data_IF_324964293085
#
_entry.id   IF_324964293085
#
_cell.length_a   1.000
_cell.length_b   1.000
_cell.length_c   1.000
_cell.angle_alpha   90.00
_cell.angle_beta   90.00
_cell.angle_gamma   90.00
#
_symmetry.space_group_name_H-M   'P 1'
#
loop_
_entity.id
_entity.type
_entity.pdbx_description
1 polymer ?
#
# COMPACT_ATOMS: atom_id res chain seq x y z
N UNK A 1 38.48 -58.17 -38.33
CA UNK A 1 37.10 -57.64 -37.47
C UNK A 1 37.14 -56.40 -36.44
N UNK A 2 36.91 -55.29 -36.52
CA UNK A 2 36.44 -54.32 -35.20
C UNK A 2 37.26 -54.23 -34.00
N UNK A 3 37.43 -52.89 -33.78
CA UNK A 3 37.68 -51.69 -34.13
C UNK A 3 38.49 -50.62 -33.20
N UNK A 4 39.36 -49.42 -33.59
CA UNK A 4 39.99 -48.98 -32.65
C UNK A 4 38.57 -47.70 -31.75
N UNK A 5 38.73 -47.63 -30.60
CA UNK A 5 37.92 -46.70 -29.78
C UNK A 5 38.71 -45.64 -30.04
N UNK A 6 38.57 -44.20 -30.51
CA UNK A 6 38.89 -42.79 -30.36
C UNK A 6 38.26 -42.23 -29.60
N UNK A 7 39.08 -41.57 -28.34
CA UNK A 7 38.41 -40.87 -27.50
C UNK A 7 37.93 -39.78 -28.05
N UNK A 8 36.94 -39.20 -28.53
CA UNK A 8 36.67 -38.17 -28.81
C UNK A 8 36.21 -37.08 -27.47
N UNK A 9 37.20 -36.16 -27.22
CA UNK A 9 37.30 -34.85 -25.94
C UNK A 9 36.52 -34.73 -26.36
N UNK A 10 34.42 -34.37 -25.62
CA UNK A 10 33.66 -33.79 -25.66
C UNK A 10 34.23 -32.09 -24.75
N UNK A 11 34.73 -30.68 -25.27
CA UNK A 11 34.51 -29.32 -24.87
C UNK A 11 33.60 -29.06 -24.34
N UNK A 12 33.19 -28.88 -23.22
CA UNK A 12 31.82 -28.64 -22.49
C UNK A 12 32.18 -27.18 -22.93
N UNK A 13 31.91 -26.41 -23.99
CA UNK A 13 31.92 -24.92 -23.73
C UNK A 13 30.30 -24.57 -23.22
N UNK A 14 30.88 -24.46 -21.67
CA UNK A 14 29.87 -23.78 -20.40
C UNK A 14 29.70 -22.60 -20.56
N UNK A 15 28.74 -22.22 -21.86
CA UNK A 15 28.31 -21.11 -21.69
C UNK A 15 27.94 -20.02 -20.40
N UNK A 16 28.72 -18.73 -19.62
CA UNK A 16 28.43 -18.22 -19.25
C UNK A 16 27.56 -17.55 -19.36
N UNK A 17 25.73 -17.80 -19.23
CA UNK A 17 24.89 -16.91 -19.20
C UNK A 17 25.14 -15.69 -18.55
N UNK A 18 25.36 -14.44 -19.10
CA UNK A 18 25.90 -13.39 -18.53
C UNK A 18 24.52 -13.48 -17.29
N UNK A 19 25.37 -13.28 -16.04
CA UNK A 19 24.66 -12.95 -14.87
C UNK A 19 23.99 -11.45 -15.49
N UNK A 20 22.74 -11.17 -15.17
CA UNK A 20 21.85 -9.59 -16.20
C UNK A 20 22.05 -9.09 -14.79
N UNK A 21 22.30 -7.71 -15.22
CA UNK A 21 22.80 -6.92 -14.05
C UNK A 21 21.61 -6.72 -13.70
N UNK A 22 21.75 -6.86 -12.12
CA UNK A 22 20.63 -6.51 -11.45
C UNK A 22 20.28 -4.90 -11.32
N UNK A 23 19.27 -4.67 -11.91
CA UNK A 23 19.00 -3.13 -12.13
C UNK A 23 18.53 -2.50 -10.69
N UNK A 24 19.40 -1.37 -10.54
CA UNK A 24 18.89 -0.66 -9.51
C UNK A 24 18.45 0.95 -9.81
N UNK A 25 17.82 1.02 -8.91
CA UNK A 25 16.40 2.57 -8.69
C UNK A 25 17.32 3.08 -7.45
N UNK A 26 17.37 4.35 -7.76
CA UNK A 26 17.81 5.79 -6.58
C UNK A 26 16.36 6.21 -6.32
N UNK A 27 15.82 5.66 -4.96
CA UNK A 27 14.55 6.23 -4.26
C UNK A 27 14.91 7.05 -3.20
N UNK A 28 14.28 8.03 -2.98
CA UNK A 28 14.70 9.16 -1.70
C UNK A 28 14.62 8.23 -0.25
N UNK A 29 15.65 9.20 0.55
CA UNK A 29 15.47 8.47 2.05
C UNK A 29 14.39 9.14 2.43
N UNK A 30 13.69 8.07 3.43
CA UNK A 30 12.67 8.10 4.10
C UNK A 30 12.68 9.45 5.34
N UNK A 31 13.82 9.14 5.94
CA UNK A 31 14.19 10.20 7.35
C UNK A 31 14.42 11.18 6.79
N UNK A 32 14.89 11.80 5.77
CA UNK A 32 14.66 12.87 5.37
C UNK A 32 13.85 13.51 4.51
N UNK A 33 12.94 12.70 3.00
CA UNK A 33 11.95 13.30 2.88
C UNK A 33 10.43 13.65 3.40
N UNK A 34 10.21 12.51 4.32
CA UNK A 34 9.11 12.75 5.21
C UNK A 34 8.92 14.13 5.93
N UNK A 35 10.18 14.95 6.38
CA UNK A 35 10.25 15.87 6.97
C UNK A 35 10.16 17.10 6.14
N UNK A 36 10.91 16.72 4.47
CA UNK A 36 11.06 17.69 3.90
C UNK A 36 9.38 17.82 3.25
N UNK A 37 8.84 17.11 3.14
CA UNK A 37 7.28 17.38 2.37
C UNK A 37 6.99 17.93 2.89
N UNK A 38 5.77 18.85 1.92
CA UNK A 38 4.68 19.47 1.82
C UNK A 38 3.46 18.85 2.33
N UNK A 39 2.80 19.65 3.10
CA UNK A 39 1.02 18.76 3.67
C UNK A 39 0.63 18.08 2.11
N UNK A 40 0.09 17.04 2.88
CA UNK A 40 -0.86 15.70 1.98
C UNK A 40 -1.81 16.76 1.29
N UNK A 41 -2.05 16.19 0.14
CA UNK A 41 -3.29 16.88 -0.76
C UNK A 41 -4.67 15.72 -0.63
N UNK A 42 -4.38 14.93 0.70
CA UNK A 42 -6.01 13.77 0.83
C UNK A 42 -6.59 14.86 2.25
N UNK A 43 -7.27 13.86 3.19
CA UNK A 43 -7.76 14.17 4.52
C UNK A 43 -6.63 13.38 5.59
N UNK A 44 -5.58 12.17 4.59
CA UNK A 44 -4.51 12.39 5.94
C UNK A 44 -3.03 13.19 5.74
N UNK A 45 -2.84 12.61 6.99
CA UNK A 45 -1.38 14.07 7.10
C UNK A 45 0.19 13.45 6.28
N UNK A 46 0.15 11.83 5.72
CA UNK A 46 0.90 11.26 5.23
C UNK A 46 0.69 10.49 3.98
N UNK A 47 -0.46 10.27 3.54
CA UNK A 47 -0.73 9.84 1.95
C UNK A 47 -0.86 11.02 1.22
N UNK A 48 -0.04 10.61 0.27
CA UNK A 48 -0.02 11.83 -1.00
C UNK A 48 -0.87 10.96 -2.64
N UNK A 49 -1.99 11.62 -2.72
CA UNK A 49 -2.59 10.88 -4.19
C UNK A 49 -1.52 11.67 -4.97
N UNK A 50 -1.04 11.28 -6.30
CA UNK A 50 -0.58 11.32 -7.11
C UNK A 50 -1.10 11.15 -8.81
N UNK A 51 -1.19 12.05 -9.65
CA UNK A 51 -1.60 11.34 -10.72
C UNK A 51 -0.24 10.66 -11.42
N UNK A 52 -1.26 9.54 -12.25
CA UNK A 52 0.06 8.45 -12.62
C UNK A 52 -0.39 7.59 -13.95
N UNK A 53 -0.46 8.30 -14.86
CA UNK A 53 -0.71 8.13 -16.58
C UNK A 53 0.40 7.11 -16.81
N UNK A 54 1.68 7.16 -16.47
CA UNK A 54 2.52 6.32 -16.20
C UNK A 54 2.57 5.04 -15.58
N UNK A 55 1.27 4.53 -15.70
CA UNK A 55 0.80 3.55 -14.66
C UNK A 55 0.45 2.19 -16.17
N UNK A 56 -0.47 2.90 -17.59
CA UNK A 56 -0.35 2.39 -18.51
C UNK A 56 1.14 2.07 -19.17
N UNK A 57 2.28 3.05 -19.33
CA UNK A 57 3.52 2.67 -19.59
C UNK A 57 3.85 1.29 -19.12
N UNK A 58 4.09 1.22 -17.62
CA UNK A 58 4.52 0.33 -17.08
C UNK A 58 4.23 -0.89 -16.66
N UNK A 59 4.50 -2.09 -17.14
CA UNK A 59 3.71 -3.25 -16.43
C UNK A 59 3.81 -4.04 -15.38
N UNK A 60 5.34 -3.97 -15.28
CA UNK A 60 5.68 -4.28 -14.02
C UNK A 60 4.85 -3.39 -12.40
N UNK A 61 4.88 -3.77 -11.71
CA UNK A 61 4.17 -3.33 -10.21
C UNK A 61 4.94 -2.57 -9.77
N UNK A 62 6.45 -3.27 -9.05
CA UNK A 62 7.57 -2.84 -9.06
C UNK A 62 8.28 -1.80 -9.14
N UNK A 63 8.39 -1.54 -10.72
CA UNK A 63 9.13 -0.58 -11.46
C UNK A 63 7.70 0.67 -11.40
N UNK A 64 6.74 0.35 -11.61
CA UNK A 64 5.45 1.65 -10.71
C UNK A 64 5.71 1.75 -9.76
N UNK A 65 6.00 1.00 -8.97
CA UNK A 65 6.01 1.72 -7.21
C UNK A 65 7.12 2.41 -7.36
N UNK A 66 8.18 2.26 -7.92
CA UNK A 66 9.69 3.16 -7.91
C UNK A 66 8.61 4.19 -8.93
N UNK A 67 8.50 4.42 -9.41
CA UNK A 67 7.95 5.86 -10.66
C UNK A 67 6.71 6.51 -9.29
N UNK A 68 6.30 6.07 -8.55
CA UNK A 68 5.53 6.71 -7.91
C UNK A 68 6.04 7.45 -7.03
N UNK A 69 7.06 6.88 -6.10
CA UNK A 69 7.62 7.51 -5.40
C UNK A 69 8.92 8.65 -5.47
N UNK A 70 9.13 8.38 -6.93
CA UNK A 70 10.36 9.78 -7.63
C UNK A 70 9.01 10.50 -8.04
N UNK A 71 7.85 10.35 -8.06
CA UNK A 71 7.16 11.23 -8.84
C UNK A 71 6.25 12.15 -7.73
N UNK A 72 6.09 11.68 -6.77
CA UNK A 72 5.83 11.96 -5.21
C UNK A 72 7.06 12.88 -4.98
N UNK A 73 8.61 12.58 -4.89
CA UNK A 73 9.26 13.44 -4.29
C UNK A 73 9.84 14.61 -5.33
N UNK A 74 9.60 14.12 -6.04
CA UNK A 74 9.32 15.86 -7.59
C UNK A 74 8.48 16.80 -7.24
N UNK A 75 7.25 16.38 -6.63
CA UNK A 75 6.38 17.02 -6.47
C UNK A 75 5.59 17.70 -4.85
N UNK A 76 5.96 16.68 -3.77
CA UNK A 76 5.81 17.12 -2.75
C UNK A 76 7.23 17.21 -1.73
N UNK A 77 8.30 16.58 -1.92
CA UNK A 77 9.76 16.92 -1.46
C UNK A 77 10.50 16.87 -2.38
N UNK A 78 10.69 18.15 -2.78
CA UNK A 78 11.82 18.85 -4.32
C UNK A 78 12.87 18.58 -3.28
N UNK A 79 13.06 19.43 -1.96
CA UNK A 79 14.55 19.85 -1.58
C UNK A 79 14.85 18.08 -0.59
N UNK A 80 14.50 17.31 -0.83
CA UNK A 80 15.23 15.80 -0.35
C UNK A 80 15.82 15.00 -1.39
N UNK A 81 15.20 15.40 -2.61
CA UNK A 81 15.41 14.53 -4.05
C UNK A 81 17.30 13.64 -4.10
N UNK A 82 18.46 14.97 -3.53
CA UNK A 82 19.19 14.46 -3.77
C UNK A 82 20.03 13.49 -2.65
N UNK A 83 19.28 12.88 -1.51
CA UNK A 83 19.40 12.08 -0.73
C UNK A 83 18.88 10.61 -0.65
N UNK A 84 19.24 10.03 -1.86
CA UNK A 84 18.52 8.63 -2.06
C UNK A 84 19.88 7.46 -1.56
N UNK A 85 18.59 6.23 -1.93
CA UNK A 85 18.99 5.30 -1.40
C UNK A 85 19.05 4.58 -2.87
N UNK A 86 19.70 3.58 -2.71
CA UNK A 86 19.94 2.28 -4.11
C UNK A 86 18.47 0.95 -3.36
N UNK A 87 17.87 0.70 -4.52
CA UNK A 87 16.73 0.22 -4.52
C UNK A 87 16.57 -1.13 -5.79
N UNK A 88 16.52 -2.43 -5.55
CA UNK A 88 16.75 -2.94 -6.55
C UNK A 88 15.37 -3.83 -6.98
N UNK A 89 14.14 -4.27 -7.61
CA UNK A 89 12.84 -4.49 -7.77
C UNK A 89 12.82 -5.47 -7.00
N UNK A 90 13.95 -6.84 -6.62
CA UNK A 90 13.46 -7.43 -5.68
C UNK A 90 13.42 -7.05 -4.13
N UNK A 91 13.42 -6.42 -4.02
CA UNK A 91 13.42 -5.31 -2.82
C UNK A 91 12.15 -5.01 -2.17
N UNK A 92 11.31 -4.61 -3.77
CA UNK A 92 9.83 -4.12 -3.77
C UNK A 92 8.97 -5.33 -3.38
N UNK A 93 8.27 -4.99 -2.50
CA UNK A 93 6.99 -5.99 -2.12
C UNK A 93 5.81 -5.80 -2.78
N UNK A 94 5.29 -6.70 -3.44
CA UNK A 94 3.78 -6.10 -4.04
C UNK A 94 2.52 -7.20 -3.94
N UNK A 95 1.73 -6.85 -3.17
CA UNK A 95 0.43 -7.75 -2.55
C UNK A 95 -0.18 -7.36 -3.57
N UNK A 96 -1.06 -8.50 -4.29
CA UNK A 96 -2.31 -8.58 -4.94
C UNK A 96 -4.02 -9.08 -4.43
N UNK A 97 -3.52 -8.08 -3.06
CA UNK A 97 -4.87 -8.44 -2.07
C UNK A 97 -6.53 -8.06 -2.99
N UNK A 98 -6.45 -6.86 -3.70
CA UNK A 98 -7.16 -6.37 -5.31
C UNK A 98 -6.60 -7.25 -6.47
N UNK A 99 -7.75 -7.32 -7.04
CA UNK A 99 -6.92 -7.54 -8.46
C UNK A 99 -7.04 -6.50 -9.65
N UNK A 100 -6.10 -6.24 -9.77
CA UNK A 100 -5.74 -5.58 -10.90
C UNK A 100 -5.41 -4.12 -10.41
N UNK A 101 -5.41 -4.01 -8.72
CA UNK A 101 -4.67 -2.77 -8.23
C UNK A 101 -3.69 -3.58 -6.89
N UNK A 102 -2.44 -3.66 -7.37
CA UNK A 102 -1.52 -3.96 -6.66
C UNK A 102 -1.24 -3.29 -5.22
N UNK A 103 -0.76 -3.63 -4.07
CA UNK A 103 -0.11 -2.66 -3.25
C UNK A 103 1.64 -3.03 -2.95
N UNK A 104 1.97 -2.08 -3.48
CA UNK A 104 3.51 -2.18 -3.00
C UNK A 104 4.04 -1.77 -1.89
N UNK A 105 5.30 -2.24 -1.58
CA UNK A 105 5.88 -1.63 -0.55
C UNK A 105 7.49 -1.88 -0.50
N UNK A 106 8.18 -0.20 -0.34
CA UNK A 106 9.45 -0.09 -0.38
C UNK A 106 9.72 0.25 0.73
N UNK A 107 10.75 -0.17 1.32
CA UNK A 107 11.18 0.04 2.65
C UNK A 107 12.68 0.36 2.75
N UNK A 108 12.58 1.81 3.74
CA UNK A 108 13.82 2.58 3.28
C UNK A 108 14.61 2.56 5.28
N UNK A 109 14.76 3.27 5.69
CA UNK A 109 15.44 3.91 6.65
C UNK A 109 15.13 4.02 8.11
N UNK A 110 13.79 4.59 8.29
CA UNK A 110 12.83 5.22 9.05
C UNK A 110 11.32 4.88 9.03
N UNK A 111 10.94 4.39 7.76
CA UNK A 111 9.50 4.08 7.29
C UNK A 111 9.93 3.71 5.76
N UNK A 112 9.00 3.39 5.40
CA UNK A 112 8.29 2.36 4.44
C UNK A 112 7.34 3.56 3.45
N UNK A 113 7.92 3.24 2.18
CA UNK A 113 6.32 3.86 1.12
C UNK A 113 5.81 2.39 0.81
N UNK A 114 4.73 3.15 0.96
CA UNK A 114 3.01 2.39 0.12
C UNK A 114 2.96 2.75 -0.89
N UNK A 115 2.67 2.26 -1.40
CA UNK A 115 1.97 2.43 -2.73
C UNK A 115 0.63 1.85 -3.38
N UNK A 116 -0.34 2.44 -2.96
CA UNK A 116 -2.05 2.03 -3.42
C UNK A 116 -2.39 2.35 -4.09
N UNK A 117 -2.08 1.83 -5.52
CA UNK A 117 -2.63 2.13 -7.15
C UNK A 117 -4.16 2.22 -7.06
N UNK A 118 -4.92 3.07 -7.70
CA UNK A 118 -5.78 3.34 -7.83
C UNK A 118 -6.73 2.64 -8.85
N UNK A 119 -7.92 2.21 -9.26
CA UNK A 119 -8.29 1.68 -10.30
C UNK A 119 -7.96 2.73 -11.76
N UNK A 120 -7.70 3.91 -11.87
CA UNK A 120 -8.14 4.71 -12.72
C UNK A 120 -6.37 5.07 -12.96
N UNK A 121 -6.58 6.72 -12.92
CA UNK A 121 -5.05 7.56 -13.29
C UNK A 121 -4.64 7.82 -12.25
N UNK A 122 -4.82 7.33 -11.27
CA UNK A 122 -4.31 8.19 -9.79
C UNK A 122 -3.34 6.88 -8.88
N UNK A 123 -2.62 7.25 -8.04
CA UNK A 123 -1.86 6.46 -7.14
C UNK A 123 -1.50 7.42 -5.35
N UNK A 124 -1.80 6.35 -4.36
CA UNK A 124 -1.67 6.88 -3.19
C UNK A 124 -0.51 6.50 -2.90
N UNK A 125 0.57 7.52 -2.66
CA UNK A 125 1.63 7.35 -1.66
C UNK A 125 1.80 7.16 -0.45
N UNK A 126 1.86 6.51 0.65
CA UNK A 126 1.29 6.68 1.88
C UNK A 126 3.27 6.35 2.59
N UNK A 127 3.39 7.37 3.02
CA UNK A 127 4.38 7.71 4.29
C UNK A 127 4.41 6.67 5.48
N UNK A 128 4.92 6.02 5.52
CA UNK A 128 4.11 4.89 7.09
C UNK A 128 5.35 5.13 7.92
N UNK A 129 5.76 5.45 9.11
CA UNK A 129 6.63 5.79 9.60
C UNK A 129 7.00 3.88 10.17
N UNK A 130 8.26 3.67 10.64
CA UNK A 130 8.39 2.05 11.20
C UNK A 130 7.75 2.13 12.80
N UNK A 131 6.90 1.44 12.93
CA UNK A 131 6.03 1.03 14.32
C UNK A 131 6.90 -0.15 14.97
N UNK A 132 8.32 0.64 15.84
CA UNK A 132 8.64 -0.53 16.91
C UNK A 132 7.70 -1.24 17.64
N UNK A 133 6.10 -0.77 17.44
CA UNK A 133 4.94 -1.35 18.63
C UNK A 133 4.94 -2.32 17.79
N UNK A 134 5.02 -4.22 18.84
CA UNK A 134 4.04 -4.99 18.70
C UNK A 134 2.71 -5.11 19.04
N UNK A 135 2.04 -5.26 17.58
CA UNK A 135 0.74 -5.55 17.70
C UNK A 135 0.63 -6.40 17.94
N UNK A 136 -0.37 -7.15 18.71
CA UNK A 136 -0.43 -8.56 19.60
C UNK A 136 -0.75 -9.50 18.63
N UNK A 137 0.23 -10.59 18.68
CA UNK A 137 -0.26 -11.61 17.80
C UNK A 137 -1.27 -12.60 17.99
N UNK A 138 -1.76 -12.71 16.39
CA UNK A 138 -3.51 -13.41 16.65
C UNK A 138 -3.74 -14.53 17.77
N UNK A 139 -4.47 -15.04 18.43
CA UNK A 139 -5.02 -15.79 19.05
C UNK A 139 -6.79 -15.61 19.48
N UNK A 140 -7.34 -15.67 18.18
CA UNK A 140 -8.50 -16.93 18.11
C UNK A 140 -9.22 -16.87 16.38
N UNK A 141 -10.11 -17.53 16.38
CA UNK A 141 -11.07 -17.45 15.37
C UNK A 141 -12.42 -16.37 15.33
N UNK A 142 -12.33 -16.22 16.40
CA UNK A 142 -13.44 -15.90 16.94
C UNK A 142 -14.02 -14.28 17.26
N UNK A 143 -12.95 -13.64 17.81
CA UNK A 143 -13.30 -12.23 17.30
C UNK A 143 -13.63 -11.70 16.05
N UNK A 144 -14.73 -11.11 16.02
CA UNK A 144 -15.31 -10.71 14.38
C UNK A 144 -15.91 -9.30 14.57
N UNK A 145 -15.39 -8.06 13.28
CA UNK A 145 -15.69 -7.00 13.72
C UNK A 145 -16.28 -7.10 11.79
N UNK A 146 -17.35 -6.51 11.69
CA UNK A 146 -17.81 -5.79 10.10
C UNK A 146 -16.68 -4.81 9.53
N UNK A 147 -16.40 -4.81 8.82
CA UNK A 147 -15.70 -3.62 8.04
C UNK A 147 -16.95 -2.88 7.50
N UNK A 148 -17.82 -1.75 7.86
CA UNK A 148 -18.49 -0.87 7.11
C UNK A 148 -18.12 -0.53 6.10
N UNK A 149 -18.86 -0.76 4.76
CA UNK A 149 -18.33 0.48 4.19
C UNK A 149 -20.06 0.50 3.62
N UNK A 150 -19.91 2.02 3.37
CA UNK A 150 -21.00 2.61 2.46
C UNK A 150 -21.47 2.14 1.45
N UNK A 151 -22.67 2.37 0.77
CA UNK A 151 -23.39 1.76 -0.51
C UNK A 151 -23.03 3.36 -1.70
N UNK A 152 -21.42 2.78 -2.35
CA UNK A 152 -20.80 3.85 -2.72
C UNK A 152 -21.28 4.76 -3.35
N UNK A 153 -22.36 3.88 -4.39
CA UNK A 153 -23.30 4.90 -5.12
C UNK A 153 -24.28 5.60 -4.98
N UNK A 154 -24.17 5.58 -3.37
CA UNK A 154 -25.27 6.31 -2.76
C UNK A 154 -24.33 7.70 -2.24
N UNK A 155 -23.15 8.04 -1.92
CA UNK A 155 -22.26 8.47 -0.87
C UNK A 155 -20.82 8.63 -1.35
N UNK A 156 -20.40 8.43 -2.44
CA UNK A 156 -18.96 8.55 -2.97
C UNK A 156 -18.32 10.19 -2.85
N UNK A 157 -19.07 11.21 -3.34
CA UNK A 157 -18.90 12.44 -2.55
C UNK A 157 -18.81 12.67 -1.10
N UNK A 158 -18.93 11.84 -0.33
CA UNK A 158 -18.13 12.08 1.09
C UNK A 158 -17.31 11.65 1.29
N UNK A 159 -17.09 10.15 0.89
CA UNK A 159 -16.02 9.28 1.22
C UNK A 159 -15.16 9.54 0.34
N UNK A 160 -14.92 10.71 -0.57
CA UNK A 160 -14.28 11.38 -1.74
C UNK A 160 -13.82 12.49 -1.58
N UNK A 161 -14.69 13.28 -0.72
CA UNK A 161 -14.65 14.76 -0.62
C UNK A 161 -15.14 15.42 -1.93
N UNK A 162 -13.82 15.84 -1.93
CA UNK A 162 -13.44 16.42 -4.09
C UNK A 162 -12.17 15.72 -4.27
N UNK A 163 -12.03 14.94 -4.08
CA UNK A 163 -10.46 13.47 -4.53
C UNK A 163 -11.30 12.84 -5.49
N UNK A 164 -11.69 12.92 -6.46
CA UNK A 164 -11.72 12.07 -7.65
C UNK A 164 -12.08 10.79 -7.49
N UNK A 165 -11.22 9.75 -7.69
CA UNK A 165 -11.40 8.12 -7.46
C UNK A 165 -10.78 7.69 -6.46
N UNK A 166 -10.15 8.56 -5.25
CA UNK A 166 -9.28 8.05 -4.08
C UNK A 166 -9.29 9.41 -3.22
N UNK A 167 -9.47 8.94 -1.88
CA UNK A 167 -9.22 9.99 -0.82
C UNK A 167 -8.68 8.45 0.93
N UNK A 168 -7.85 9.62 1.46
CA UNK A 168 -7.19 9.16 2.69
C UNK A 168 -7.36 9.74 3.56
N UNK A 169 -7.51 8.45 4.84
CA UNK A 169 -8.30 9.43 5.82
C UNK A 169 -6.80 8.78 7.20
N UNK A 170 -6.64 9.85 7.99
CA UNK A 170 -5.49 9.44 9.12
C UNK A 170 -6.93 9.56 10.42
N UNK A 171 -6.65 8.38 11.16
CA UNK A 171 -7.27 7.65 12.38
C UNK A 171 -6.51 7.71 13.33
N UNK A 172 -6.80 7.47 14.16
CA UNK A 172 -6.41 7.42 15.67
C UNK A 172 -6.76 6.48 16.62
N UNK A 173 -5.44 5.15 16.36
CA UNK A 173 -6.54 3.86 16.67
C UNK A 173 -6.15 3.38 18.11
N UNK A 174 -5.41 4.37 19.02
CA UNK A 174 -4.97 4.44 20.53
C UNK A 174 -6.13 3.67 21.32
N UNK A 175 -7.72 3.71 21.14
CA UNK A 175 -8.37 3.33 21.73
C UNK A 175 -8.44 1.32 21.17
N UNK A 176 -8.00 1.31 20.35
CA UNK A 176 -8.24 -0.14 19.68
C UNK A 176 -6.93 -0.92 20.03
N UNK A 177 -6.42 -0.80 20.73
CA UNK A 177 -4.96 -1.19 21.63
C UNK A 177 -5.26 -2.46 21.93
N UNK A 178 -6.57 -2.73 22.70
CA UNK A 178 -7.02 -3.85 23.69
C UNK A 178 -7.33 -5.07 22.61
N UNK A 179 -7.59 -4.96 21.30
CA UNK A 179 -7.98 -5.88 21.20
C UNK A 179 -6.92 -7.04 20.38
N UNK A 180 -6.89 -8.36 20.42
CA UNK A 180 -6.33 -9.27 19.77
C UNK A 180 -5.83 -9.21 18.45
N UNK A 181 -6.70 -8.98 17.78
CA UNK A 181 -6.24 -9.06 16.16
C UNK A 181 -6.63 -7.88 15.44
N UNK A 182 -5.48 -7.90 14.26
CA UNK A 182 -4.99 -6.53 13.63
C UNK A 182 -6.61 -6.02 12.90
N UNK A 183 -6.96 -7.48 12.39
CA UNK A 183 -8.22 -6.65 11.32
C UNK A 183 -9.11 -6.39 12.07
N UNK A 184 -9.86 -6.59 13.13
CA UNK A 184 -10.71 -6.06 14.39
C UNK A 184 -9.85 -4.19 14.24
N UNK A 185 -8.96 -3.92 14.64
CA UNK A 185 -9.03 -2.91 14.62
C UNK A 185 -9.19 -2.19 13.43
N UNK A 186 -8.36 -2.61 12.10
CA UNK A 186 -9.22 -2.11 11.09
C UNK A 186 -10.40 -1.86 10.78
N UNK A 187 -10.79 -3.40 11.10
CA UNK A 187 -12.66 -2.95 10.88
C UNK A 187 -13.38 -1.58 11.35
N UNK A 188 -12.96 -1.70 12.46
CA UNK A 188 -13.22 -1.11 13.50
C UNK A 188 -13.28 0.14 13.42
N UNK A 189 -11.91 0.76 13.20
CA UNK A 189 -11.86 2.00 12.40
C UNK A 189 -12.60 2.92 11.33
N UNK A 190 -12.10 1.94 10.21
CA UNK A 190 -13.35 2.20 9.46
C UNK A 190 -14.62 2.10 9.13
N UNK A 191 -15.15 1.50 10.18
CA UNK A 191 -16.99 2.00 10.60
C UNK A 191 -16.45 3.29 11.45
N UNK A 192 -15.77 3.55 12.43
CA UNK A 192 -15.95 4.98 13.15
C UNK A 192 -15.65 6.15 11.99
N UNK A 193 -14.88 5.89 11.41
CA UNK A 193 -14.81 6.85 10.13
C UNK A 193 -16.25 6.93 9.05
N UNK A 194 -16.81 5.94 8.76
CA UNK A 194 -17.73 6.16 8.13
C UNK A 194 -18.83 6.74 8.57
N UNK A 195 -18.90 6.98 10.06
CA UNK A 195 -20.54 6.76 10.77
C UNK A 195 -19.80 8.27 11.39
N UNK A 196 -18.85 8.86 11.13
CA UNK A 196 -18.16 10.47 11.60
C UNK A 196 -18.65 11.39 10.34
N UNK A 197 -18.40 10.58 9.15
CA UNK A 197 -18.73 11.43 7.72
C UNK A 197 -20.49 11.41 7.77
N UNK A 198 -20.99 10.36 8.10
CA UNK A 198 -22.34 9.74 8.20
C UNK A 198 -23.23 11.25 8.65
N UNK A 199 -22.47 11.42 10.30
CA UNK A 199 -23.33 12.12 11.33
C UNK A 199 -22.68 13.85 10.45
N UNK A 200 -21.67 13.84 10.14
CA UNK A 200 -21.00 15.36 9.34
C UNK A 200 -22.20 15.77 8.32
N UNK A 201 -22.79 14.75 7.30
CA UNK A 201 -23.27 15.04 5.92
C UNK A 201 -24.68 14.38 6.04
N UNK A 202 -25.48 14.89 6.40
CA UNK A 202 -26.94 14.30 6.78
C UNK A 202 -27.93 14.07 5.70
N UNK A 203 -27.45 14.27 4.69
CA UNK A 203 -28.30 13.97 2.72
C UNK A 203 -27.53 12.38 2.50
N UNK A 204 -26.89 12.11 3.16
CA UNK A 204 -26.10 9.92 2.72
C UNK A 204 -26.65 9.26 3.81
N UNK A 205 -27.71 8.56 3.57
CA UNK A 205 -27.87 7.19 3.89
C UNK A 205 -26.85 6.36 3.69
N UNK A 206 -26.00 5.67 4.81
CA UNK A 206 -24.74 5.05 4.48
C UNK A 206 -25.76 3.49 4.74
N UNK A 207 -26.28 2.73 3.35
CA UNK A 207 -26.24 1.47 3.61
C UNK A 207 -25.01 0.97 3.83
N UNK A 208 -25.07 -0.32 4.46
CA UNK A 208 -23.94 -0.91 5.42
C UNK A 208 -23.58 -2.16 4.71
N UNK A 209 -22.65 -2.27 3.30
CA UNK A 209 -21.77 -3.59 3.02
C UNK A 209 -21.19 -4.21 3.73
N UNK A 210 -21.56 -5.27 4.29
CA UNK A 210 -20.13 -6.08 5.52
C UNK A 210 -19.30 -6.48 4.98
N UNK A 211 -18.45 -6.46 5.03
CA UNK A 211 -16.99 -7.77 5.31
C UNK A 211 -16.44 -7.80 6.43
N UNK A 212 -16.81 -9.08 6.33
CA UNK A 212 -16.00 -9.52 8.22
C UNK A 212 -14.26 -9.12 8.53
N UNK A 213 -14.09 -8.70 9.53
CA UNK A 213 -12.55 -8.55 9.63
C UNK A 213 -11.46 -9.92 8.85
N UNK A 214 -12.13 -10.56 9.62
CA UNK A 214 -11.51 -12.24 9.10
C UNK A 214 -11.43 -12.35 7.72
N UNK A 215 -11.95 -11.66 6.60
CA UNK A 215 -11.76 -11.74 5.37
C UNK A 215 -10.92 -10.86 4.69
N UNK A 216 -10.33 -9.93 5.15
CA UNK A 216 -9.19 -8.82 5.15
C UNK A 216 -7.93 -9.29 4.68
N UNK A 217 -7.15 -9.03 3.89
CA UNK A 217 -6.20 -9.74 3.49
C UNK A 217 -5.20 -8.67 4.38
N UNK A 218 -3.83 -9.31 4.48
CA UNK A 218 -3.19 -8.51 5.63
C UNK A 218 -1.38 -9.12 5.14
N UNK A 219 -0.18 -8.07 4.79
CA UNK A 219 1.22 -8.34 4.87
C UNK A 219 1.82 -7.53 6.32
N UNK A 220 2.96 -7.49 6.57
CA UNK A 220 3.50 -6.84 6.82
C UNK A 220 5.21 -6.67 6.14
N UNK A 221 5.53 -5.43 6.69
CA UNK A 221 6.88 -5.60 5.82
C UNK A 221 8.43 -6.04 6.93
N UNK A 222 9.49 -6.29 6.77
CA UNK A 222 10.41 -6.76 7.55
C UNK A 222 10.73 -5.68 8.55
N UNK A 223 10.14 -4.54 8.47
CA UNK A 223 10.27 -3.23 9.76
C UNK A 223 8.61 -3.10 10.65
N UNK A 224 7.72 -4.00 10.29
CA UNK A 224 6.77 -4.01 11.37
C UNK A 224 5.44 -3.07 10.59
N UNK A 225 5.65 -2.30 9.23
CA UNK A 225 4.57 -1.77 8.52
C UNK A 225 3.65 -2.96 8.05
N UNK A 226 2.33 -2.93 8.60
CA UNK A 226 1.08 -3.56 8.70
C UNK A 226 0.44 -2.94 7.21
N UNK A 227 0.27 -3.71 5.90
CA UNK A 227 -0.66 -3.30 5.07
C UNK A 227 -1.62 -4.58 5.11
N UNK A 228 -3.15 -3.75 5.03
CA UNK A 228 -4.01 -4.54 4.88
C UNK A 228 -5.26 -3.90 3.64
N UNK A 229 -6.11 -4.83 2.93
CA UNK A 229 -7.04 -5.09 2.11
C UNK A 229 -8.13 -5.53 2.56
N UNK A 230 -9.74 -5.01 2.14
CA UNK A 230 -10.77 -5.53 1.58
C UNK A 230 -10.72 -6.06 0.61
N UNK A 231 -11.08 -7.10 0.33
CA UNK A 231 -11.61 -7.81 -1.68
C UNK A 231 -12.42 -6.48 -2.32
N UNK A 232 -12.16 -6.56 -3.38
CA UNK A 232 -12.85 -5.56 -4.04
C UNK A 232 -14.60 -6.09 -3.55
N UNK A 233 -15.47 -4.64 -3.37
CA UNK A 233 -16.77 -4.93 -2.60
C UNK A 233 -17.68 -3.86 -3.56
N UNK A 234 -18.24 -4.18 -4.60
CA UNK A 234 -19.00 -3.45 -5.61
C UNK A 234 -19.16 -2.12 -5.96
N UNK A 235 -17.97 -1.12 -5.02
CA UNK A 235 -18.20 0.26 -5.04
C UNK A 235 -16.87 0.34 -4.59
N UNK A 236 -15.48 -0.39 -4.45
CA UNK A 236 -14.31 0.44 -4.04
C UNK A 236 -13.72 -0.93 -3.50
N UNK A 237 -12.50 -0.23 -2.67
CA UNK A 237 -11.98 -1.30 -1.32
C UNK A 237 -11.41 -0.03 -0.80
N UNK A 238 -11.28 -0.78 0.69
CA UNK A 238 -10.19 0.11 1.34
C UNK A 238 -9.14 -0.87 1.76
N UNK A 239 -7.54 0.03 1.77
CA UNK A 239 -6.47 0.11 2.18
C UNK A 239 -5.86 0.41 3.34
N UNK A 240 -5.52 -0.34 4.52
CA UNK A 240 -5.28 0.03 5.83
C UNK A 240 -3.56 0.15 5.56
N UNK A 241 -2.76 0.99 5.97
CA UNK A 241 -1.37 1.16 6.31
C UNK A 241 -1.17 1.47 8.06
N UNK A 242 -0.88 0.99 8.68
CA UNK A 242 -0.36 0.96 10.01
C UNK A 242 0.74 2.46 10.11
N UNK A 243 0.87 2.83 10.97
CA UNK A 243 1.94 4.32 11.04
C UNK A 243 2.56 3.81 12.45
N UNK A 244 3.23 4.70 12.53
CA UNK A 244 4.12 5.29 13.82
C UNK A 244 2.75 6.14 15.06
N UNK A 245 3.19 5.14 16.30
CA UNK A 245 2.45 5.85 17.17
C UNK A 245 0.57 5.64 17.30
N UNK A 246 -0.25 4.13 16.65
CA UNK A 246 -1.42 3.97 16.61
C UNK A 246 -1.59 4.76 15.43
N UNK A 247 -1.34 5.08 14.83
CA UNK A 247 -1.83 6.08 13.50
C UNK A 247 -2.02 4.71 12.62
N UNK A 248 -3.27 4.79 11.96
CA UNK A 248 -3.69 4.24 10.77
C UNK A 248 -3.92 5.01 9.50
N UNK A 249 -3.62 5.04 8.30
CA UNK A 249 -4.17 5.55 6.99
C UNK A 249 -5.04 4.61 6.26
N UNK A 250 -6.35 5.24 6.25
CA UNK A 250 -7.20 4.25 5.76
C UNK A 250 -7.51 5.03 4.27
N UNK A 251 -7.13 4.53 3.44
CA UNK A 251 -7.41 4.51 1.48
C UNK A 251 -8.39 3.63 1.42
N UNK A 252 -9.20 5.20 1.30
CA UNK A 252 -10.73 4.35 0.11
C UNK A 252 -10.51 5.26 -1.23
N UNK A 253 -10.36 3.81 -2.55
CA UNK A 253 -10.23 3.71 -3.72
C UNK A 253 -11.66 3.44 -4.37
N UNK A 254 -12.22 3.79 -5.34
CA UNK A 254 -13.35 3.44 -5.96
C UNK A 254 -12.90 2.62 -6.57
N UNK A 255 -14.21 1.94 -7.38
CA UNK A 255 -13.98 0.51 -8.16
C UNK A 255 -15.21 0.76 -8.74
N UNK A 256 -15.28 1.06 -10.16
CA UNK A 256 -17.00 1.14 -11.12
C UNK A 256 -16.68 0.18 -12.13
#
# INVERSE_FOLDING_TARGET
MKTLATFTAAIAISGAVPAQAEQTFELPKFSHCSVAASASNTNDREVYRIFSDFYYEIEDSREYAVKAVQNWAENFAEDCAGETTQVSLDMIQCDNFIGGAPVCRIESDEGDYVIVKDYVDSTNVVLSQHDQQTWPDIFSSNDQETLWMARPELCYSELLEWGGDSQAYYLDTYNYRYFGDYRYVLARSSRDLVQNLEVQFSQCEYDTVGVEANKMQCSETTQGTKVCASAHTNGGYFVFVSDDNHGMHVIFNRWD
#
